data_IF_051434698498
#
_entry.id   IF_051434698498
#
_cell.length_a   1.000
_cell.length_b   1.000
_cell.length_c   1.000
_cell.angle_alpha   90.00
_cell.angle_beta   90.00
_cell.angle_gamma   90.00
#
_symmetry.space_group_name_H-M   'P 1'
#
loop_
_entity.id
_entity.type
_entity.pdbx_description
1 polymer ?
#
# COMPACT_ATOMS: atom_id res chain seq x y z
N UNK A 1 -10.40 1.55 1.91
CA UNK A 1 -10.86 0.51 1.52
C UNK A 1 -12.12 -0.05 2.62
N UNK A 2 -12.98 -0.91 2.28
CA UNK A 2 -14.18 -1.46 2.99
C UNK A 2 -14.28 -2.61 4.09
N UNK A 3 -14.40 -2.79 4.96
CA UNK A 3 -14.42 -4.00 5.71
C UNK A 3 -14.86 -5.23 5.05
N UNK A 4 -15.54 -5.47 3.78
CA UNK A 4 -15.95 -6.31 3.50
C UNK A 4 -14.67 -6.47 2.29
N UNK A 5 -14.09 -5.97 1.70
CA UNK A 5 -12.75 -5.74 0.40
C UNK A 5 -11.99 -7.00 2.05
N UNK A 6 -11.79 -6.10 2.69
CA UNK A 6 -10.98 -6.53 3.90
C UNK A 6 -11.08 -8.25 4.30
N UNK A 7 -12.22 -8.62 4.85
CA UNK A 7 -13.00 -9.81 5.07
C UNK A 7 -12.50 -10.75 4.07
N UNK A 8 -12.76 -10.06 2.71
CA UNK A 8 -12.79 -11.37 1.64
C UNK A 8 -11.33 -11.60 1.08
N UNK A 9 -10.41 -10.20 1.41
CA UNK A 9 -9.21 -10.61 0.63
C UNK A 9 -8.58 -11.55 2.04
N UNK A 10 -8.84 -11.73 3.25
CA UNK A 10 -8.39 -12.79 4.27
C UNK A 10 -9.03 -13.77 3.87
N UNK A 11 -10.15 -13.96 3.58
CA UNK A 11 -10.99 -15.23 2.98
C UNK A 11 -10.45 -15.85 2.43
N UNK A 12 -9.77 -14.99 1.43
CA UNK A 12 -8.85 -15.66 -0.08
C UNK A 12 -7.82 -16.14 0.38
N UNK A 13 -6.57 -15.04 1.09
CA UNK A 13 -5.54 -15.57 1.47
C UNK A 13 -5.66 -17.19 2.66
N UNK A 14 -6.53 -17.28 3.19
CA UNK A 14 -6.74 -18.47 3.83
C UNK A 14 -7.15 -19.90 2.91
N UNK A 15 -8.01 -19.44 2.21
CA UNK A 15 -8.45 -20.60 0.99
C UNK A 15 -6.64 -20.89 0.18
N UNK A 16 -5.79 -19.98 0.13
CA UNK A 16 -4.47 -20.01 -0.85
C UNK A 16 -3.79 -21.20 -0.04
N UNK A 17 -3.73 -21.23 1.73
CA UNK A 17 -3.17 -22.13 2.38
C UNK A 17 -3.52 -23.74 2.14
N UNK A 18 -4.97 -24.03 1.59
CA UNK A 18 -4.95 -24.96 2.06
C UNK A 18 -5.81 -25.75 2.97
N UNK A 19 -5.84 -24.32 4.40
CA UNK A 19 -6.32 -24.72 5.58
C UNK A 19 -7.90 -24.48 5.21
N UNK A 20 -9.09 -25.80 5.70
CA UNK A 20 -10.63 -25.22 5.51
C UNK A 20 -11.03 -24.55 7.06
N UNK A 21 -11.94 -23.70 6.12
CA UNK A 21 -12.41 -22.60 6.93
C UNK A 21 -13.40 -23.27 8.17
N UNK A 22 -13.02 -23.07 8.96
CA UNK A 22 -14.16 -23.18 10.15
C UNK A 22 -14.67 -22.08 11.02
N UNK A 23 -15.63 -22.31 11.92
CA UNK A 23 -16.30 -20.95 12.55
C UNK A 23 -15.30 -20.52 13.65
N UNK A 24 -13.93 -20.99 14.44
CA UNK A 24 -13.09 -20.62 15.04
C UNK A 24 -12.28 -20.05 14.76
N UNK A 25 -11.98 -20.05 13.11
CA UNK A 25 -11.08 -19.38 12.33
C UNK A 25 -11.24 -17.89 11.47
N UNK A 26 -12.93 -17.65 11.38
CA UNK A 26 -13.20 -16.92 10.47
C UNK A 26 -12.93 -15.47 10.20
N UNK A 27 -12.08 -14.83 9.64
CA UNK A 27 -11.45 -13.60 9.37
C UNK A 27 -12.39 -12.46 10.67
N UNK A 28 -14.05 -12.74 10.38
CA UNK A 28 -14.56 -11.47 11.61
C UNK A 28 -14.58 -11.29 13.00
N UNK A 29 -14.19 -13.02 13.05
CA UNK A 29 -13.56 -13.45 15.13
C UNK A 29 -12.17 -12.90 15.02
N UNK A 30 -11.22 -13.03 14.04
CA UNK A 30 -9.99 -12.34 14.13
C UNK A 30 -10.19 -10.74 14.24
N UNK A 31 -10.75 -10.07 13.26
CA UNK A 31 -10.98 -8.56 13.44
C UNK A 31 -11.44 -7.88 14.45
N UNK A 32 -12.74 -8.43 15.03
CA UNK A 32 -13.72 -8.38 15.91
C UNK A 32 -12.14 -8.34 17.04
N UNK A 33 -11.77 -9.69 17.33
CA UNK A 33 -10.59 -9.52 18.70
C UNK A 33 -9.49 -8.24 17.94
N UNK A 34 -8.94 -8.01 17.33
CA UNK A 34 -7.85 -6.92 17.05
C UNK A 34 -8.23 -5.60 16.80
N UNK A 35 -10.23 -5.32 16.99
CA UNK A 35 -10.30 -3.72 16.73
C UNK A 35 -10.56 -3.26 17.97
N UNK A 36 -11.15 -4.48 19.00
CA UNK A 36 -11.62 -4.12 20.59
C UNK A 36 -12.72 -3.70 19.99
N UNK A 37 -12.80 -2.42 20.25
CA UNK A 37 -14.15 -1.13 20.74
C UNK A 37 -14.05 0.17 19.84
N UNK A 38 -13.15 -0.52 19.04
CA UNK A 38 -12.64 0.72 17.82
C UNK A 38 -13.71 0.40 16.50
N UNK A 39 -13.98 1.70 16.15
CA UNK A 39 -14.87 1.83 14.43
C UNK A 39 -14.07 1.10 13.48
N UNK A 40 -14.70 0.24 12.38
CA UNK A 40 -13.86 0.31 11.12
C UNK A 40 -12.86 1.25 10.60
N UNK A 41 -13.36 2.32 10.60
CA UNK A 41 -12.96 3.52 10.13
C UNK A 41 -11.45 3.88 10.85
N UNK A 42 -11.45 4.00 11.80
CA UNK A 42 -10.37 4.10 13.21
C UNK A 42 -9.47 3.06 12.91
N UNK A 43 -9.89 1.61 12.75
CA UNK A 43 -8.74 0.64 12.60
C UNK A 43 -8.27 0.96 11.49
N UNK A 44 -8.58 0.95 10.23
CA UNK A 44 -8.05 1.15 8.94
C UNK A 44 -7.29 1.79 9.06
N UNK A 45 -7.93 3.38 9.11
CA UNK A 45 -6.65 4.20 9.22
C UNK A 45 -5.36 4.46 10.16
N UNK A 46 -5.57 3.58 11.18
CA UNK A 46 -4.14 2.97 12.00
C UNK A 46 -3.27 2.31 11.22
N UNK A 47 -3.97 1.14 10.49
CA UNK A 47 -3.10 0.24 9.79
C UNK A 47 -2.58 0.51 8.41
N UNK A 48 -3.33 1.58 7.94
CA UNK A 48 -2.96 2.27 7.07
C UNK A 48 -0.95 3.12 6.66
N UNK A 49 -1.67 4.41 8.07
CA UNK A 49 -0.79 5.19 9.01
C UNK A 49 0.02 4.38 9.36
N UNK A 50 0.28 3.26 10.00
CA UNK A 50 1.54 2.58 10.04
C UNK A 50 2.41 1.66 9.19
N UNK A 51 1.49 1.31 8.09
CA UNK A 51 2.15 1.26 6.53
C UNK A 51 2.63 2.34 5.73
N UNK A 52 2.17 3.18 6.09
CA UNK A 52 3.26 4.70 5.60
C UNK A 52 3.81 4.82 5.94
N UNK A 53 4.52 4.75 7.54
CA UNK A 53 5.39 5.03 8.11
C UNK A 53 6.54 4.05 7.10
N UNK A 54 6.28 2.74 7.37
CA UNK A 54 7.14 1.89 6.53
C UNK A 54 7.91 2.40 5.40
N UNK A 55 6.99 3.37 4.54
CA UNK A 55 7.19 3.71 2.70
C UNK A 55 8.32 4.79 2.60
N UNK A 56 9.15 4.50 2.49
CA UNK A 56 10.38 5.80 1.95
C UNK A 56 9.91 6.45 1.04
N UNK A 57 9.82 8.08 0.43
CA UNK A 57 9.08 8.38 -0.62
C UNK A 57 9.97 9.74 -0.90
N UNK A 58 10.27 10.32 -1.73
CA UNK A 58 11.27 11.40 -2.33
C UNK A 58 10.69 11.78 -3.39
N UNK A 59 11.32 13.34 -3.41
CA UNK A 59 11.42 13.67 -5.09
C UNK A 59 12.86 13.51 -5.56
N UNK A 60 12.99 13.01 -6.77
CA UNK A 60 14.50 13.21 -7.26
C UNK A 60 15.15 13.96 -8.08
N UNK A 61 16.20 14.22 -7.72
CA UNK A 61 16.76 15.64 -7.94
C UNK A 61 18.15 15.35 -9.00
N UNK A 62 18.24 13.98 -9.62
CA UNK A 62 18.62 14.17 -10.62
C UNK A 62 19.88 13.01 -9.97
N UNK A 63 20.25 12.73 -8.88
CA UNK A 63 21.13 11.90 -8.25
C UNK A 63 21.00 10.25 -9.02
N UNK A 64 22.06 9.23 -8.85
CA UNK A 64 21.91 7.71 -9.32
C UNK A 64 20.52 7.12 -8.55
N UNK A 65 19.49 6.39 -9.07
CA UNK A 65 18.63 5.66 -8.72
C UNK A 65 19.16 4.67 -7.72
N UNK A 66 18.41 4.42 -6.94
CA UNK A 66 18.73 3.39 -5.73
C UNK A 66 18.68 2.11 -6.18
N UNK A 67 18.65 1.73 -7.16
CA UNK A 67 18.72 0.46 -8.31
C UNK A 67 20.20 0.40 -8.62
N UNK A 68 20.80 1.28 -8.14
CA UNK A 68 22.32 1.69 -9.17
C UNK A 68 22.08 1.88 -10.88
N UNK A 69 21.14 1.29 -11.40
CA UNK A 69 20.99 2.21 -12.90
C UNK A 69 21.02 3.92 -12.72
N UNK A 70 20.87 3.88 -14.41
CA UNK A 70 21.15 5.51 -15.14
C UNK A 70 19.46 5.97 -14.78
N UNK A 71 19.10 6.56 -14.69
CA UNK A 71 17.93 7.08 -14.58
C UNK A 71 17.51 7.01 -16.62
N UNK A 72 16.57 7.21 -16.60
CA UNK A 72 15.75 7.47 -18.20
C UNK A 72 16.30 8.57 -18.55
N UNK A 73 16.48 9.07 -19.64
CA UNK A 73 16.80 10.40 -20.52
C UNK A 73 15.90 11.35 -20.52
N UNK A 74 14.50 11.04 -20.26
CA UNK A 74 13.08 11.76 -20.11
C UNK A 74 13.18 11.95 -18.88
N UNK A 75 13.76 11.61 -17.54
CA UNK A 75 13.11 11.67 -16.60
C UNK A 75 13.56 13.10 -15.97
N UNK A 76 12.33 14.07 -15.48
CA UNK A 76 13.26 15.61 -15.23
C UNK A 76 13.27 15.68 -13.60
N UNK A 77 14.53 16.37 -13.22
CA UNK A 77 14.66 16.00 -12.09
C UNK A 77 13.78 17.60 -11.15
N UNK A 78 13.26 16.94 -10.26
CA UNK A 78 12.41 17.81 -9.31
C UNK A 78 11.30 17.72 -9.58
N UNK A 79 10.74 16.72 -10.88
CA UNK A 79 9.42 16.78 -11.70
C UNK A 79 9.36 14.98 -11.75
N UNK A 80 10.36 14.40 -11.19
CA UNK A 80 10.15 12.40 -10.79
C UNK A 80 10.50 12.35 -9.18
N UNK A 81 9.40 11.50 -8.93
CA UNK A 81 10.10 10.51 -7.58
C UNK A 81 10.16 9.24 -7.71
N UNK A 82 10.91 8.93 -6.58
CA UNK A 82 11.08 7.69 -6.09
C UNK A 82 10.15 7.31 -4.23
N UNK A 83 9.28 5.90 -4.84
CA UNK A 83 9.17 5.47 -3.67
C UNK A 83 9.70 4.22 -3.53
N UNK A 84 10.08 3.79 -2.10
CA UNK A 84 10.31 2.89 -1.60
C UNK A 84 9.76 1.89 -0.81
N UNK A 85 9.57 0.68 -1.29
CA UNK A 85 8.57 -0.21 0.40
C UNK A 85 9.30 -1.13 0.89
N UNK A 86 9.08 -1.41 2.04
CA UNK A 86 9.61 -2.00 3.11
C UNK A 86 9.89 -3.31 2.80
N UNK A 87 9.53 -4.21 1.29
CA UNK A 87 9.61 -5.30 0.80
C UNK A 87 10.81 -5.50 -0.37
N UNK A 88 11.33 -3.68 -0.22
CA UNK A 88 12.38 -3.82 -1.35
C UNK A 88 12.29 -3.52 -2.55
N UNK A 89 10.89 -3.37 -3.01
CA UNK A 89 11.10 -2.79 -4.31
C UNK A 89 10.90 -0.99 -4.33
N UNK A 90 11.42 -0.64 -5.50
CA UNK A 90 11.89 0.33 -5.68
C UNK A 90 10.67 1.28 -7.10
N UNK A 91 9.78 1.68 -6.86
CA UNK A 91 9.52 2.61 -7.82
C UNK A 91 9.78 3.90 -8.32
N UNK A 92 10.16 3.98 -9.44
CA UNK A 92 10.13 5.17 -9.81
C UNK A 92 9.54 5.67 -10.91
N UNK A 93 8.77 7.53 -10.47
CA UNK A 93 7.69 7.47 -11.80
C UNK A 93 8.19 8.56 -12.20
N UNK A 94 8.20 8.80 -13.38
CA UNK A 94 8.59 10.05 -14.32
C UNK A 94 7.43 10.25 -15.05
N UNK A 95 7.69 11.35 -15.97
CA UNK A 95 6.38 12.15 -17.34
C UNK A 95 5.15 11.92 -16.85
N UNK A 96 4.32 10.89 -17.02
CA UNK A 96 2.67 11.08 -16.72
C UNK A 96 2.91 9.81 -15.42
N UNK A 97 1.87 10.85 -14.49
CA UNK A 97 1.57 9.83 -13.40
C UNK A 97 -0.29 9.94 -13.53
N UNK A 98 -0.79 8.54 -12.48
CA UNK A 98 -2.06 8.42 -12.56
C UNK A 98 -2.59 8.91 -11.05
N UNK A 99 -1.55 9.82 -10.60
CA UNK A 99 -1.41 10.29 -9.08
C UNK A 99 -1.43 12.15 -9.43
N UNK A 100 -1.83 12.30 -10.30
CA UNK A 100 -1.35 14.03 -10.57
C UNK A 100 -3.79 14.43 -10.59
N UNK A 101 -3.82 15.01 -9.32
CA UNK A 101 -5.15 15.83 -9.56
C UNK A 101 -6.12 16.46 -10.27
N UNK A 102 -5.43 16.83 -11.76
CA UNK A 102 -5.38 18.08 -12.20
C UNK A 102 -5.89 17.15 -13.63
N UNK A 103 -6.48 16.04 -13.93
CA UNK A 103 -7.12 16.13 -15.22
C UNK A 103 -8.08 15.66 -14.86
N UNK A 104 -9.73 16.06 -14.97
CA UNK A 104 -10.59 15.83 -14.55
C UNK A 104 -11.61 15.38 -16.01
N UNK A 105 -11.26 13.68 -15.87
CA UNK A 105 -12.23 12.84 -16.40
C UNK A 105 -11.17 11.86 -17.19
N UNK A 106 -10.15 12.45 -17.11
CA UNK A 106 -8.80 11.95 -18.76
C UNK A 106 -7.58 11.30 -18.53
N UNK A 107 -7.15 10.43 -18.33
CA UNK A 107 -5.38 10.01 -18.40
C UNK A 107 -4.86 10.42 -16.96
N UNK A 108 -3.41 9.59 -16.79
CA UNK A 108 -2.41 10.19 -16.27
C UNK A 108 -2.23 11.67 -16.53
N UNK A 109 -1.80 12.17 -15.53
CA UNK A 109 -1.21 13.68 -15.63
C UNK A 109 0.44 13.88 -15.51
N UNK A 110 0.69 15.01 -16.52
CA UNK A 110 2.67 14.90 -16.58
C UNK A 110 2.83 15.58 -15.54
N UNK A 111 3.57 14.90 -14.91
CA UNK A 111 4.80 15.45 -13.29
C UNK A 111 5.26 16.70 -13.96
N UNK A 112 5.06 17.47 -12.75
CA UNK A 112 5.56 19.11 -12.88
C UNK A 112 6.92 19.17 -11.48
N UNK A 113 7.05 19.86 -10.82
CA UNK A 113 8.00 20.34 -9.95
C UNK A 113 6.71 20.92 -9.14
N UNK A 114 5.53 21.19 -9.65
CA UNK A 114 4.50 22.12 -9.18
C UNK A 114 3.40 20.90 -8.49
N UNK A 115 3.63 19.43 -8.91
CA UNK A 115 2.80 18.49 -8.62
C UNK A 115 3.58 17.30 -7.92
N UNK A 116 4.38 17.21 -8.02
CA UNK A 116 5.52 16.17 -8.08
C UNK A 116 5.12 15.96 -6.68
N UNK A 117 5.19 16.40 -5.68
CA UNK A 117 5.06 15.95 -4.20
C UNK A 117 3.77 15.56 -4.04
N UNK A 118 2.61 15.95 -4.58
CA UNK A 118 1.46 15.30 -4.45
C UNK A 118 1.02 14.09 -5.04
N UNK A 119 1.37 14.07 -6.25
CA UNK A 119 1.25 12.86 -7.13
C UNK A 119 2.37 11.63 -5.93
N UNK A 120 3.34 11.56 -5.52
CA UNK A 120 4.17 10.85 -4.89
C UNK A 120 3.50 10.75 -3.42
N UNK A 121 2.49 11.65 -2.60
CA UNK A 121 2.32 11.25 -1.34
C UNK A 121 0.71 10.71 -1.83
N UNK A 122 0.26 11.05 -2.82
CA UNK A 122 -0.82 10.33 -3.22
C UNK A 122 -0.56 8.82 -3.74
N UNK A 123 0.55 8.39 -4.34
CA UNK A 123 0.81 7.49 -4.33
C UNK A 123 1.50 6.59 -3.60
N UNK A 124 2.44 7.33 -2.49
CA UNK A 124 2.62 6.44 -1.24
C UNK A 124 1.29 6.34 -0.32
N UNK A 125 0.47 6.71 -0.37
CA UNK A 125 -0.56 6.81 0.34
C UNK A 125 -1.75 5.33 -0.25
N UNK A 126 -1.54 5.57 -1.46
CA UNK A 126 -2.01 4.27 -2.30
C UNK A 126 -1.30 2.89 -1.85
N UNK A 127 0.03 2.49 -1.86
CA UNK A 127 0.61 1.73 -1.67
C UNK A 127 0.38 1.42 -0.14
N UNK A 128 0.52 2.41 0.61
CA UNK A 128 0.15 2.23 1.86
C UNK A 128 -1.25 1.29 2.06
N UNK A 129 -2.28 1.88 1.58
CA UNK A 129 -2.84 0.64 1.38
C UNK A 129 -3.52 -0.88 1.25
N UNK A 130 -2.40 -0.73 0.13
CA UNK A 130 -2.31 -2.01 -0.25
C UNK A 130 -1.42 -2.75 0.80
N UNK A 131 -0.15 -2.31 1.49
CA UNK A 131 0.50 -2.60 2.18
C UNK A 131 -0.15 -3.03 3.53
N UNK A 132 -1.02 -2.63 3.73
CA UNK A 132 -1.79 -2.59 4.82
C UNK A 132 -2.79 -4.16 5.11
N UNK A 133 -3.18 -3.80 3.64
CA UNK A 133 -4.19 -5.44 3.20
C UNK A 133 -3.49 -6.41 3.93
N UNK A 134 -1.69 -6.48 2.82
CA UNK A 134 -1.33 -7.78 2.55
C UNK A 134 -0.83 -7.87 4.46
N UNK A 135 -0.35 -6.98 4.93
CA UNK A 135 -0.09 -6.89 6.59
C UNK A 135 -1.22 -7.69 7.40
N UNK A 136 -2.55 -7.14 6.75
CA UNK A 136 -3.49 -7.81 7.78
C UNK A 136 -4.34 -8.90 7.26
N UNK A 137 -3.55 -9.59 6.21
CA UNK A 137 -4.07 -10.82 5.96
C UNK A 137 -3.03 -11.47 6.06
N UNK A 138 -1.85 -11.10 6.09
CA UNK A 138 -0.78 -12.03 6.53
C UNK A 138 -0.66 -12.48 8.20
N UNK A 139 -1.01 -11.05 8.94
CA UNK A 139 -0.94 -11.73 10.57
C UNK A 139 -2.32 -12.22 11.38
N UNK A 140 -3.50 -12.31 10.14
CA UNK A 140 -4.28 -13.27 10.39
C UNK A 140 -3.85 -14.67 10.00
N UNK A 141 -3.47 -15.19 8.81
CA UNK A 141 -2.91 -16.51 8.57
C UNK A 141 -1.82 -17.03 9.71
N UNK A 142 -0.94 -16.07 10.86
CA UNK A 142 0.01 -16.48 11.57
C UNK A 142 -1.18 -16.49 12.38
N UNK A 143 -2.07 -15.71 13.15
CA UNK A 143 -3.21 -16.26 14.03
C UNK A 143 -3.76 -17.30 13.93
N UNK A 144 -4.44 -17.94 12.79
CA UNK A 144 -4.67 -18.95 12.15
C UNK A 144 -3.49 -20.29 12.48
N UNK A 145 -2.69 -20.13 12.32
CA UNK A 145 -1.62 -21.14 12.41
C UNK A 145 -1.80 -21.76 14.01
N UNK A 146 -1.07 -20.56 14.55
CA UNK A 146 -1.47 -20.45 16.20
C UNK A 146 -2.17 -21.11 16.11
N UNK A 147 -3.73 -21.92 15.98
CA UNK A 147 -4.48 -22.51 16.58
C UNK A 147 -4.90 -23.98 15.67
N UNK A 148 -4.39 -23.61 14.41
CA UNK A 148 -4.46 -24.96 14.36
C UNK A 148 -3.50 -26.05 14.13
N UNK A 149 -2.34 -25.71 14.47
CA UNK A 149 -1.16 -26.36 15.01
C UNK A 149 -0.89 -26.25 16.92
#
# INVERSE_FOLDING_TARGET
MTKVQALTAMAQRLQSTGISMSPDIRPSAYLAQKMGSRSWDEFWAEQVQQARQSIQAYIWQGEILPTGHPAPAEAVPGASYIIMTPNGAVVFQYGDSPFVPETPGLAPGTLTEANVAQAMEAHAQALAEQLALEDLAQAYIGWVADRVL
#
